data_IF_090820781786
#
_entry.id   IF_090820781786
#
_cell.length_a   1.000
_cell.length_b   1.000
_cell.length_c   1.000
_cell.angle_alpha   90.00
_cell.angle_beta   90.00
_cell.angle_gamma   90.00
#
_symmetry.space_group_name_H-M   'P 1'
#
loop_
_entity.id
_entity.type
_entity.pdbx_description
1 polymer ?
#
# COMPACT_ATOMS: atom_id res chain seq x y z
N UNK A 1 65.61 -26.94 -0.47
CA UNK A 1 65.03 -26.28 0.77
C UNK A 1 64.07 -25.76 -0.45
N UNK A 2 62.88 -26.80 -0.65
CA UNK A 2 61.77 -26.55 -1.80
C UNK A 2 61.01 -26.35 -0.63
N UNK A 3 60.07 -25.10 -0.99
CA UNK A 3 58.95 -24.69 -0.08
C UNK A 3 57.87 -24.86 -0.69
N UNK A 4 57.03 -25.03 -0.76
CA UNK A 4 55.67 -25.73 -1.38
C UNK A 4 54.36 -24.15 -0.95
N UNK A 5 54.06 -23.96 -2.18
CA UNK A 5 53.17 -22.79 -2.18
C UNK A 5 51.97 -23.60 -2.46
N UNK A 6 51.23 -24.06 -0.94
CA UNK A 6 49.62 -24.52 -1.92
C UNK A 6 48.59 -23.51 -1.37
N UNK A 7 48.21 -23.61 -2.91
CA UNK A 7 47.34 -22.56 -3.03
C UNK A 7 45.89 -23.52 -2.49
N UNK A 8 45.24 -22.75 -1.65
CA UNK A 8 43.91 -23.19 -1.51
C UNK A 8 43.20 -22.66 -2.28
N UNK A 9 42.65 -23.62 -3.17
CA UNK A 9 41.59 -23.35 -4.44
C UNK A 9 40.02 -23.53 -3.21
N UNK A 10 39.11 -22.11 -2.89
CA UNK A 10 38.58 -22.18 -2.08
C UNK A 10 36.83 -22.31 -3.37
N UNK A 11 36.35 -23.38 -3.10
CA UNK A 11 35.31 -23.69 -4.21
C UNK A 11 34.04 -22.85 -4.12
N UNK A 12 34.01 -21.81 -4.91
CA UNK A 12 32.96 -20.57 -5.20
C UNK A 12 32.23 -21.41 -5.73
N UNK A 13 31.12 -22.45 -4.25
CA UNK A 13 29.77 -22.78 -4.75
C UNK A 13 28.66 -22.24 -5.50
N UNK A 14 28.07 -22.28 -6.27
CA UNK A 14 26.54 -21.14 -6.79
C UNK A 14 26.60 -20.56 -6.03
N UNK A 15 26.07 -19.36 -6.37
CA UNK A 15 25.35 -18.34 -5.12
C UNK A 15 24.08 -19.03 -6.16
N UNK A 16 23.02 -19.41 -5.66
CA UNK A 16 21.70 -19.49 -5.51
C UNK A 16 21.01 -18.40 -5.47
N UNK A 17 20.85 -17.67 -6.82
CA UNK A 17 20.25 -15.97 -6.84
C UNK A 17 18.74 -17.02 -6.32
N UNK A 18 18.73 -16.97 -5.04
CA UNK A 18 17.00 -16.91 -5.11
C UNK A 18 16.09 -15.84 -5.62
N UNK A 19 15.46 -16.25 -6.77
CA UNK A 19 14.45 -15.28 -7.30
C UNK A 19 13.60 -14.33 -6.05
N UNK A 20 13.72 -13.15 -6.09
CA UNK A 20 12.68 -13.17 -4.25
C UNK A 20 11.31 -12.75 -5.23
N UNK A 21 10.11 -13.52 -4.47
CA UNK A 21 8.74 -13.91 -4.54
C UNK A 21 8.18 -12.56 -5.28
N UNK A 22 7.58 -11.99 -5.38
CA UNK A 22 6.49 -11.07 -5.44
C UNK A 22 5.93 -11.48 -4.24
N UNK A 23 5.88 -10.85 -3.25
CA UNK A 23 4.80 -11.02 -2.26
C UNK A 23 3.88 -10.00 -2.25
N UNK A 24 2.43 -10.33 -2.47
CA UNK A 24 1.47 -9.89 -2.48
C UNK A 24 0.86 -9.26 -0.89
N UNK A 25 0.82 -8.06 -0.81
CA UNK A 25 0.63 -7.65 0.72
C UNK A 25 -0.71 -6.86 0.57
N UNK A 26 -1.61 -7.28 1.58
CA UNK A 26 -2.95 -6.85 1.77
C UNK A 26 -3.27 -6.17 3.27
N UNK A 27 -3.86 -4.97 3.54
CA UNK A 27 -4.30 -4.46 4.62
C UNK A 27 -5.83 -4.44 4.26
N UNK A 28 -6.60 -5.00 5.20
CA UNK A 28 -7.90 -5.01 5.44
C UNK A 28 -8.22 -4.07 6.34
N UNK A 29 -8.90 -2.78 6.23
CA UNK A 29 -9.67 -2.21 6.92
C UNK A 29 -11.08 -2.32 7.27
N UNK A 30 -11.33 -3.03 8.41
CA UNK A 30 -12.67 -3.54 8.58
C UNK A 30 -13.17 -2.50 9.67
N UNK A 31 -14.35 -2.25 9.36
CA UNK A 31 -15.47 -1.41 9.94
C UNK A 31 -15.99 -2.39 10.86
N UNK A 32 -15.76 -1.43 12.07
CA UNK A 32 -16.41 -2.34 13.32
C UNK A 32 -17.44 -1.23 14.27
N UNK A 33 -18.49 -0.14 13.27
CA UNK A 33 -19.28 0.75 13.84
C UNK A 33 -20.26 0.47 14.28
N UNK A 34 -21.07 0.56 15.03
CA UNK A 34 -22.46 0.20 15.86
C UNK A 34 -23.30 -0.29 14.90
N UNK A 35 -23.54 0.65 13.62
CA UNK A 35 -23.89 0.09 12.35
C UNK A 35 -23.89 -1.15 12.44
N UNK A 36 -22.29 -1.53 12.09
CA UNK A 36 -22.13 -3.56 11.61
C UNK A 36 -23.65 -4.04 12.27
N UNK A 37 -23.80 -3.62 13.56
CA UNK A 37 -25.02 -4.55 14.72
C UNK A 37 -25.96 -4.59 13.66
N UNK A 38 -26.24 -3.84 12.89
CA UNK A 38 -27.39 -4.20 12.64
C UNK A 38 -27.83 -5.23 11.22
N UNK A 39 -29.27 -6.09 11.17
CA UNK A 39 -29.19 -6.98 10.37
C UNK A 39 -29.45 -6.91 8.82
N UNK A 40 -28.53 -7.94 8.50
CA UNK A 40 -28.21 -8.02 6.60
C UNK A 40 -29.39 -7.76 6.16
N UNK A 41 -29.30 -7.15 5.02
CA UNK A 41 -30.48 -7.05 4.33
C UNK A 41 -30.68 -8.62 4.31
N UNK A 42 -31.74 -8.99 3.75
CA UNK A 42 -32.08 -10.61 3.16
C UNK A 42 -31.68 -12.15 4.39
N UNK A 43 -31.52 -11.41 5.26
CA UNK A 43 -31.38 -12.22 6.50
C UNK A 43 -32.21 -11.41 7.58
N UNK A 44 -32.24 -12.28 8.31
CA UNK A 44 -33.35 -12.10 9.52
C UNK A 44 -32.69 -12.35 11.07
N UNK A 45 -31.55 -13.05 11.16
CA UNK A 45 -30.80 -12.95 12.00
C UNK A 45 -29.33 -12.78 12.03
N UNK A 46 -28.73 -12.83 10.40
CA UNK A 46 -27.70 -12.22 10.54
C UNK A 46 -26.92 -11.10 10.34
N UNK A 47 -26.31 -10.24 11.02
CA UNK A 47 -25.60 -8.98 11.22
C UNK A 47 -25.10 -8.58 10.20
N UNK A 48 -24.42 -7.24 9.66
CA UNK A 48 -23.43 -6.77 8.56
C UNK A 48 -22.40 -7.04 8.95
N UNK A 49 -21.52 -7.50 10.06
CA UNK A 49 -20.54 -7.48 11.00
C UNK A 49 -20.28 -9.31 11.09
N UNK A 50 -21.60 -9.86 11.04
CA UNK A 50 -21.10 -11.51 10.88
C UNK A 50 -21.03 -12.35 9.64
N UNK A 51 -21.86 -11.02 8.63
CA UNK A 51 -21.50 -11.11 7.39
C UNK A 51 -20.37 -11.62 6.65
N UNK A 52 -19.57 -10.11 7.12
CA UNK A 52 -18.57 -9.60 7.02
C UNK A 52 -17.27 -10.27 7.51
N UNK A 53 -17.60 -10.58 8.72
CA UNK A 53 -16.64 -12.04 9.29
C UNK A 53 -16.44 -13.26 8.66
N UNK A 54 -17.67 -14.22 8.07
CA UNK A 54 -18.26 -15.04 7.05
C UNK A 54 -17.75 -14.79 5.63
N UNK A 55 -17.33 -14.03 5.57
CA UNK A 55 -17.03 -13.69 4.12
C UNK A 55 -15.49 -13.66 4.10
N UNK A 56 -15.07 -12.78 5.44
CA UNK A 56 -13.38 -12.65 5.09
C UNK A 56 -13.05 -13.90 5.51
N UNK A 57 -13.43 -14.61 6.47
CA UNK A 57 -13.15 -15.61 7.01
C UNK A 57 -12.87 -16.95 5.55
N UNK A 58 -13.87 -17.26 4.89
CA UNK A 58 -14.15 -18.02 3.26
C UNK A 58 -13.26 -18.00 2.69
N UNK A 59 -12.92 -16.01 2.20
CA UNK A 59 -11.95 -16.07 1.22
C UNK A 59 -10.39 -15.68 1.76
N UNK A 60 -10.22 -15.85 2.62
CA UNK A 60 -8.47 -15.69 3.17
C UNK A 60 -8.34 -17.31 3.29
N UNK A 61 -8.80 -18.02 3.48
CA UNK A 61 -8.96 -19.55 3.53
C UNK A 61 -8.67 -19.93 2.17
N UNK A 62 -9.25 -19.34 1.34
CA UNK A 62 -9.05 -19.97 -0.58
C UNK A 62 -7.71 -19.31 -0.62
N UNK A 63 -7.43 -18.16 -0.62
CA UNK A 63 -6.16 -17.61 -0.79
C UNK A 63 -4.59 -17.80 -1.07
N UNK A 64 -3.42 -17.88 -1.95
CA UNK A 64 -2.57 -18.28 -1.64
C UNK A 64 -1.68 -17.71 -0.22
N UNK A 65 -1.19 -18.88 0.29
CA UNK A 65 -0.16 -18.42 1.42
C UNK A 65 0.70 -17.57 1.75
N UNK A 66 1.27 -17.50 0.55
CA UNK A 66 2.48 -16.47 0.09
C UNK A 66 1.72 -14.93 0.51
N UNK A 67 0.46 -14.67 0.20
CA UNK A 67 -0.11 -13.59 0.41
C UNK A 67 0.16 -13.20 2.02
N UNK A 68 0.52 -11.76 2.19
CA UNK A 68 0.68 -11.29 3.70
C UNK A 68 -1.00 -10.49 4.07
N UNK A 69 -1.19 -10.57 5.28
CA UNK A 69 -2.19 -10.05 5.38
C UNK A 69 -2.20 -9.06 6.20
N UNK A 70 -2.85 -7.97 6.77
CA UNK A 70 -3.06 -7.11 8.14
C UNK A 70 -4.24 -6.78 8.29
N UNK A 71 -5.01 -7.13 9.56
CA UNK A 71 -6.13 -7.16 9.96
C UNK A 71 -6.38 -5.46 10.66
N UNK A 72 -6.51 -4.71 10.07
CA UNK A 72 -6.81 -3.59 10.82
C UNK A 72 -8.29 -2.87 11.17
N UNK A 73 -8.88 -2.68 12.33
CA UNK A 73 -10.27 -2.51 12.66
C UNK A 73 -10.46 -1.30 13.74
N UNK A 74 -11.08 -0.64 13.26
CA UNK A 74 -11.62 0.71 14.19
C UNK A 74 -13.08 0.64 14.98
N UNK A 75 -12.96 0.85 15.92
CA UNK A 75 -14.47 0.84 16.80
C UNK A 75 -15.22 -0.16 17.33
N UNK A 76 -14.00 -1.08 17.21
CA UNK A 76 -14.29 -2.41 18.04
C UNK A 76 -14.34 -2.29 19.43
N UNK A 77 -14.99 -2.85 20.23
CA UNK A 77 -15.75 -2.83 21.59
C UNK A 77 -14.46 -3.83 22.78
N UNK A 78 -13.69 -4.64 21.75
CA UNK A 78 -13.07 -5.82 22.89
C UNK A 78 -11.54 -6.06 21.94
N UNK A 79 -10.91 -5.20 21.28
CA UNK A 79 -9.81 -4.96 20.67
C UNK A 79 -9.39 -4.13 21.77
N UNK A 80 -7.53 -4.65 22.27
CA UNK A 80 -6.86 -3.51 23.00
C UNK A 80 -5.72 -2.85 22.27
N UNK A 81 -5.94 -3.23 20.81
CA UNK A 81 -5.16 -2.90 19.74
C UNK A 81 -6.04 -3.01 18.31
N UNK A 82 -5.78 -1.80 17.76
CA UNK A 82 -6.31 -1.19 16.69
C UNK A 82 -6.10 -2.85 15.28
N UNK A 83 -4.83 -2.67 15.50
CA UNK A 83 -4.32 -4.40 14.57
C UNK A 83 -4.71 -5.70 15.21
N UNK A 84 -5.85 -6.10 15.06
CA UNK A 84 -6.49 -7.38 15.17
C UNK A 84 -5.58 -8.19 14.76
N UNK A 85 -5.21 -8.05 13.45
CA UNK A 85 -3.71 -8.97 13.11
C UNK A 85 -3.10 -8.18 12.57
N UNK A 86 -1.62 -7.80 12.80
CA UNK A 86 -0.44 -7.03 11.87
C UNK A 86 0.04 -7.60 10.59
N UNK A 87 0.21 -6.54 9.52
CA UNK A 87 0.52 -6.32 8.62
C UNK A 87 2.09 -8.07 8.18
N UNK A 88 1.75 -9.23 7.54
CA UNK A 88 2.79 -9.73 8.02
C UNK A 88 2.13 -11.40 6.97
N UNK A 89 3.41 -12.72 7.18
CA UNK A 89 2.64 -14.01 6.56
C UNK A 89 1.50 -14.33 7.51
N UNK A 90 0.70 -15.02 6.74
CA UNK A 90 -0.77 -15.60 7.12
C UNK A 90 -0.49 -16.60 7.67
N UNK A 91 -1.24 -16.49 9.70
CA UNK A 91 -1.13 -17.57 10.52
C UNK A 91 -2.82 -17.40 10.60
N UNK A 92 -3.74 -18.66 9.81
CA UNK A 92 -4.99 -19.16 10.15
C UNK A 92 -5.50 -19.30 11.44
N UNK A 93 -4.29 -19.85 12.64
CA UNK A 93 -4.87 -20.19 14.00
C UNK A 93 -4.38 -18.75 14.43
N UNK A 94 -4.17 -17.96 14.09
CA UNK A 94 -4.05 -16.42 14.60
C UNK A 94 -5.22 -15.79 14.11
N UNK A 95 -5.24 -15.71 12.59
CA UNK A 95 -5.72 -14.59 11.75
C UNK A 95 -7.56 -15.40 12.33
N UNK A 96 -8.21 -15.75 12.33
CA UNK A 96 -9.21 -16.58 11.41
C UNK A 96 -10.14 -16.23 13.29
N UNK A 97 -9.29 -16.53 14.36
CA UNK A 97 -10.00 -16.33 15.51
C UNK A 97 -10.02 -14.88 15.49
N UNK A 98 -8.87 -14.18 15.84
CA UNK A 98 -9.09 -12.96 15.48
C UNK A 98 -10.15 -11.82 14.67
N UNK A 99 -10.77 -12.48 13.86
CA UNK A 99 -11.65 -11.69 12.23
C UNK A 99 -13.17 -12.39 13.56
N UNK A 100 -13.46 -13.75 14.46
CA UNK A 100 -14.28 -14.04 14.66
C UNK A 100 -14.89 -12.95 15.79
N UNK A 101 -13.90 -12.47 16.92
CA UNK A 101 -13.78 -11.96 18.23
C UNK A 101 -14.19 -10.29 17.81
N UNK A 102 -14.21 -9.81 16.68
CA UNK A 102 -14.45 -8.55 16.51
C UNK A 102 -15.87 -8.13 17.19
N UNK A 103 -16.05 -7.40 18.11
CA UNK A 103 -17.39 -6.58 18.55
C UNK A 103 -17.59 -5.44 17.82
N UNK A 104 -18.54 -5.02 16.95
CA UNK A 104 -18.82 -4.09 16.90
C UNK A 104 -19.15 -2.81 18.30
N UNK A 105 -18.82 -1.33 17.97
CA UNK A 105 -19.32 -0.69 19.01
C UNK A 105 -19.35 1.04 18.68
N UNK A 106 -18.65 1.63 18.19
CA UNK A 106 -18.17 2.92 18.21
C UNK A 106 -18.70 3.88 16.67
N UNK A 107 -18.31 5.10 16.34
CA UNK A 107 -18.43 5.64 15.23
C UNK A 107 -17.66 4.84 13.76
N UNK A 108 -17.58 6.05 12.95
CA UNK A 108 -16.46 5.25 12.11
C UNK A 108 -15.33 6.56 11.54
N UNK A 109 -14.26 6.35 12.30
CA UNK A 109 -12.66 7.21 11.85
C UNK A 109 -12.15 6.73 10.83
N UNK A 110 -12.70 6.63 9.43
CA UNK A 110 -12.24 5.95 8.37
C UNK A 110 -11.00 6.36 7.92
N UNK A 111 -11.40 7.93 7.61
CA UNK A 111 -9.94 8.67 7.34
C UNK A 111 -8.57 8.40 8.07
N UNK A 112 -8.88 8.38 9.46
CA UNK A 112 -7.50 7.85 10.11
C UNK A 112 -7.08 6.55 9.73
N UNK A 113 -8.21 5.70 9.97
CA UNK A 113 -7.63 4.33 9.40
C UNK A 113 -6.97 3.55 7.80
N UNK A 114 -7.46 4.33 7.16
CA UNK A 114 -6.96 4.87 5.68
C UNK A 114 -5.63 5.27 5.76
N UNK A 115 -5.21 5.85 6.73
CA UNK A 115 -3.99 6.59 6.56
C UNK A 115 -3.15 5.61 7.36
N UNK A 116 -3.43 5.33 8.19
CA UNK A 116 -2.40 3.44 9.30
C UNK A 116 -2.30 2.71 8.60
N UNK A 117 -3.60 2.26 7.71
CA UNK A 117 -3.49 1.14 6.99
C UNK A 117 -2.36 1.43 5.84
N UNK A 118 -2.56 2.17 5.04
CA UNK A 118 -1.50 2.76 4.23
C UNK A 118 -0.24 3.16 4.38
N UNK A 119 -0.17 3.60 5.28
CA UNK A 119 1.67 3.73 6.05
C UNK A 119 2.08 2.58 6.73
N UNK A 120 1.29 1.46 6.76
CA UNK A 120 1.81 -0.09 6.99
C UNK A 120 2.03 -0.51 6.10
N UNK A 121 1.54 -0.33 4.48
CA UNK A 121 1.68 -0.86 3.49
C UNK A 121 3.32 -0.41 2.98
N UNK A 122 3.25 1.08 3.11
CA UNK A 122 4.41 1.96 2.52
C UNK A 122 5.67 1.55 3.59
N UNK A 123 5.61 0.96 5.16
CA UNK A 123 7.18 0.48 5.43
C UNK A 123 7.17 -1.24 4.75
N UNK A 124 6.29 -2.14 4.82
CA UNK A 124 6.37 -3.05 4.06
C UNK A 124 6.65 -3.21 2.58
N UNK A 125 6.55 -2.05 1.94
CA UNK A 125 7.09 -1.85 0.37
C UNK A 125 8.59 -1.47 0.79
N UNK A 126 9.15 -0.34 1.91
CA UNK A 126 10.28 -0.11 2.04
C UNK A 126 11.20 -1.36 2.13
N UNK A 127 10.38 -2.24 2.61
CA UNK A 127 11.14 -3.61 3.62
C UNK A 127 11.45 -4.41 2.39
N UNK A 128 10.81 -4.53 1.76
CA UNK A 128 10.49 -5.46 0.20
C UNK A 128 11.33 -4.88 -0.90
N UNK A 129 12.22 -3.40 -1.00
CA UNK A 129 11.95 -2.83 -1.79
C UNK A 129 11.57 -2.58 -3.00
N UNK A 130 10.28 -2.37 -2.74
CA UNK A 130 9.42 -2.24 -3.81
C UNK A 130 9.11 -3.50 -4.22
N UNK A 131 9.55 -4.31 -4.12
CA UNK A 131 8.91 -5.88 -4.60
C UNK A 131 7.77 -6.16 -4.22
N UNK A 132 6.42 -6.50 -4.95
CA UNK A 132 5.47 -7.12 -4.43
C UNK A 132 3.83 -6.23 -4.89
N UNK A 133 3.05 -6.66 -4.58
CA UNK A 133 1.56 -5.17 -4.43
C UNK A 133 1.42 -4.98 -3.44
N UNK A 134 0.47 -3.68 -3.03
CA UNK A 134 0.73 -3.27 -1.97
C UNK A 134 -0.83 -2.79 -2.27
N UNK A 135 -1.96 -2.98 -1.70
CA UNK A 135 -3.55 -3.22 -1.29
C UNK A 135 -3.97 -2.80 0.24
N UNK A 136 -4.91 -1.72 -0.26
CA UNK A 136 -5.37 -1.51 0.71
C UNK A 136 -7.15 -1.93 0.70
N UNK A 137 -7.54 -2.51 1.25
CA UNK A 137 -8.73 -2.96 1.18
C UNK A 137 -10.14 -2.68 1.90
N UNK A 138 -10.92 -1.54 2.38
CA UNK A 138 -11.74 -1.07 2.98
C UNK A 138 -13.09 -1.73 3.14
N UNK A 139 -14.08 -2.40 4.52
CA UNK A 139 -14.82 -2.77 4.09
C UNK A 139 -15.60 -2.08 5.37
N UNK A 140 -17.08 -1.33 4.80
CA UNK A 140 -17.44 -0.68 5.66
C UNK A 140 -19.29 0.11 5.73
N UNK A 141 -19.76 0.30 6.07
CA UNK A 141 -21.02 0.57 6.10
C UNK A 141 -21.80 1.63 6.06
N UNK A 142 -20.99 2.30 6.25
CA UNK A 142 -21.52 3.83 7.05
C UNK A 142 -20.46 5.59 5.47
N UNK A 143 -20.73 6.14 6.05
CA UNK A 143 -20.16 7.07 5.60
C UNK A 143 -18.91 7.92 7.13
N UNK A 144 -17.58 8.30 6.69
CA UNK A 144 -16.88 8.43 7.33
C UNK A 144 -17.40 9.81 8.60
N UNK A 145 -17.08 9.39 9.82
CA UNK A 145 -17.03 10.73 10.48
C UNK A 145 -15.85 11.56 10.51
N UNK A 146 -14.99 11.63 9.70
CA UNK A 146 -13.71 12.47 10.06
C UNK A 146 -13.36 12.28 8.15
N UNK A 147 -14.56 12.89 7.30
CA UNK A 147 -14.72 13.27 6.05
C UNK A 147 -13.58 14.26 5.40
N UNK A 148 -13.27 14.61 6.15
CA UNK A 148 -11.92 15.64 6.18
C UNK A 148 -10.66 15.27 5.57
N UNK A 149 -10.25 14.20 6.65
CA UNK A 149 -9.23 13.07 6.25
C UNK A 149 -9.69 11.90 5.39
N UNK A 150 -10.39 11.46 4.89
CA UNK A 150 -10.49 11.21 3.65
C UNK A 150 -10.43 11.56 2.39
N UNK A 151 -10.78 12.64 2.67
CA UNK A 151 -10.87 13.71 1.15
C UNK A 151 -8.84 13.94 1.01
N UNK A 152 -8.72 13.90 2.01
CA UNK A 152 -7.36 14.60 2.14
C UNK A 152 -6.41 13.30 2.23
N UNK A 153 -6.43 12.14 2.68
CA UNK A 153 -5.44 11.12 2.73
C UNK A 153 -5.39 10.06 1.27
N UNK A 154 -7.00 10.33 0.81
CA UNK A 154 -7.01 8.93 0.35
C UNK A 154 -6.26 9.07 -1.22
N UNK A 155 -6.40 10.62 -1.64
CA UNK A 155 -5.58 10.94 -2.90
C UNK A 155 -3.83 10.93 -2.68
N UNK A 156 -4.19 11.00 -1.82
CA UNK A 156 -2.05 10.67 -1.25
C UNK A 156 -1.95 9.23 -1.23
N UNK A 157 -2.65 8.01 -0.71
CA UNK A 157 -2.42 7.15 -0.70
C UNK A 157 -2.79 6.58 -2.53
N UNK A 158 -3.28 7.28 -3.47
CA UNK A 158 -3.48 6.76 -4.68
C UNK A 158 -1.90 6.83 -5.17
N UNK A 159 -1.18 8.56 -5.07
CA UNK A 159 -0.33 8.90 -5.33
C UNK A 159 0.68 8.45 -5.25
N UNK A 160 0.94 7.95 -4.04
CA UNK A 160 2.02 6.64 -3.80
C UNK A 160 2.08 5.60 -4.61
N UNK A 161 0.54 5.17 -5.06
CA UNK A 161 0.91 3.39 -6.11
C UNK A 161 0.36 2.72 -5.19
N UNK A 162 -0.33 2.75 -3.61
CA UNK A 162 -1.42 1.96 -3.18
C UNK A 162 -1.98 1.76 -4.20
N UNK A 163 -3.01 0.32 -3.85
CA UNK A 163 -4.11 0.38 -4.31
C UNK A 163 -5.22 0.16 -3.86
N UNK A 164 -6.35 1.14 -4.05
CA UNK A 164 -7.79 0.95 -2.65
C UNK A 164 -9.04 0.52 -3.37
N UNK A 165 -9.10 -0.44 -2.81
CA UNK A 165 -10.31 -1.44 -3.10
C UNK A 165 -11.67 -1.24 -1.66
N UNK A 166 -13.33 -0.95 -1.95
CA UNK A 166 -13.65 -0.44 -0.93
C UNK A 166 -14.77 -1.22 -1.46
N UNK A 167 -15.47 -1.64 -0.03
CA UNK A 167 -16.89 -2.29 -0.20
C UNK A 167 -17.61 -1.81 0.66
N UNK A 168 -18.57 -1.01 0.15
CA UNK A 168 -19.87 -0.35 0.58
C UNK A 168 -20.97 -1.54 1.27
N UNK A 169 -20.90 -2.09 2.14
CA UNK A 169 -22.06 -3.04 3.08
C UNK A 169 -23.41 -2.58 3.60
N UNK A 170 -24.11 -3.11 2.64
CA UNK A 170 -25.95 -2.57 2.57
C UNK A 170 -25.80 -1.29 2.95
N UNK A 171 -24.78 -0.49 2.19
CA UNK A 171 -25.23 0.95 2.08
C UNK A 171 -26.40 1.57 1.57
N UNK A 172 -27.30 2.21 1.92
CA UNK A 172 -28.62 3.11 0.77
C UNK A 172 -28.10 4.19 -0.49
N UNK A 173 -26.81 4.95 -0.33
CA UNK A 173 -26.00 5.85 -0.77
C UNK A 173 -25.12 4.78 -1.27
N UNK A 174 -24.28 5.05 -2.26
CA UNK A 174 -22.90 5.01 -2.48
C UNK A 174 -21.75 6.08 -1.16
N UNK A 175 -20.60 5.03 -0.90
CA UNK A 175 -19.43 6.12 -0.19
C UNK A 175 -18.89 6.48 -1.13
N UNK A 176 -18.69 8.18 -0.37
CA UNK A 176 -17.73 9.35 -0.91
C UNK A 176 -16.44 8.95 -2.05
N UNK A 177 -16.14 7.79 -1.31
CA UNK A 177 -15.30 6.83 -2.01
C UNK A 177 -15.48 6.41 -2.90
N UNK A 178 -16.35 6.03 -3.69
CA UNK A 178 -17.08 5.40 -4.36
C UNK A 178 -16.61 6.62 -6.16
N UNK A 179 -16.09 7.93 -5.74
CA UNK A 179 -15.70 8.63 -6.87
C UNK A 179 -13.72 8.45 -6.99
N UNK A 180 -13.30 7.96 -6.05
CA UNK A 180 -11.74 8.32 -5.17
C UNK A 180 -10.95 7.37 -5.70
N UNK A 181 -11.19 6.17 -5.32
CA UNK A 181 -11.21 5.20 -5.28
C UNK A 181 -10.51 4.25 -6.41
N UNK A 182 -9.79 2.97 -6.44
CA UNK A 182 -9.37 1.72 -7.72
C UNK A 182 -10.71 1.47 -8.28
N UNK A 183 -11.47 0.80 -6.96
CA UNK A 183 -12.04 -0.25 -7.24
C UNK A 183 -13.74 0.41 -5.83
N UNK A 184 -14.62 0.33 -6.80
CA UNK A 184 -15.98 0.34 -5.17
C UNK A 184 -17.20 -0.36 -5.46
N UNK A 185 -17.28 -1.36 -4.54
CA UNK A 185 -18.51 -2.24 -4.97
C UNK A 185 -19.46 -2.56 -4.17
N UNK A 186 -20.59 -2.79 -4.40
CA UNK A 186 -21.58 -2.37 -3.26
C UNK A 186 -21.93 -3.82 -2.88
N UNK A 187 -22.27 -4.33 -1.65
CA UNK A 187 -22.81 -5.14 -1.29
C UNK A 187 -24.05 -5.21 -0.28
N UNK A 188 -25.08 -5.60 -0.89
CA UNK A 188 -26.29 -5.44 -0.55
C UNK A 188 -26.82 -7.04 0.16
N UNK A 189 -25.98 -7.74 0.59
CA UNK A 189 -26.54 -9.06 0.73
C UNK A 189 -25.18 -10.10 1.07
N UNK A 190 -25.01 -11.11 1.89
CA UNK A 190 -24.22 -11.72 2.35
C UNK A 190 -23.45 -12.50 1.14
N UNK A 191 -24.23 -13.07 -0.13
CA UNK A 191 -23.69 -13.52 -0.87
C UNK A 191 -22.81 -12.47 -1.90
N UNK A 192 -23.50 -11.13 -2.25
CA UNK A 192 -22.71 -9.99 -2.75
C UNK A 192 -21.65 -9.51 -2.20
N UNK A 193 -21.34 -9.46 -0.88
CA UNK A 193 -20.59 -9.35 0.03
C UNK A 193 -18.96 -10.46 -0.01
N UNK A 194 -19.24 -11.25 -0.13
CA UNK A 194 -18.33 -12.45 -0.26
C UNK A 194 -18.06 -12.73 -1.45
N UNK A 195 -18.61 -12.36 -2.63
CA UNK A 195 -18.09 -12.47 -3.85
C UNK A 195 -17.07 -11.31 -3.90
N UNK A 196 -17.54 -9.72 -3.09
CA UNK A 196 -17.34 -8.61 -3.41
C UNK A 196 -15.52 -8.84 -3.47
N UNK A 197 -15.13 -9.67 -2.07
CA UNK A 197 -14.23 -9.63 -1.14
C UNK A 197 -13.15 -10.53 -2.41
N UNK A 198 -13.77 -11.58 -2.53
CA UNK A 198 -13.40 -13.18 -3.19
C UNK A 198 -12.70 -12.13 -4.75
N UNK A 199 -13.42 -11.42 -5.21
CA UNK A 199 -13.03 -10.52 -6.90
C UNK A 199 -11.79 -9.79 -6.39
N UNK A 200 -11.73 -9.24 -5.07
CA UNK A 200 -10.63 -7.80 -5.09
C UNK A 200 -9.35 -8.99 -4.79
N UNK A 201 -9.46 -10.26 -4.22
CA UNK A 201 -8.54 -11.12 -3.55
C UNK A 201 -8.22 -12.02 -5.43
N UNK A 202 -9.10 -12.01 -5.76
CA UNK A 202 -8.51 -12.53 -7.57
C UNK A 202 -7.93 -11.87 -8.19
N UNK A 203 -8.21 -10.86 -8.08
CA UNK A 203 -7.33 -9.83 -8.92
C UNK A 203 -5.86 -9.63 -8.42
N UNK A 204 -5.56 -9.43 -7.29
CA UNK A 204 -4.19 -9.66 -6.24
C UNK A 204 -3.37 -11.05 -7.11
N UNK A 205 -3.89 -12.19 -7.21
CA UNK A 205 -3.38 -13.51 -7.72
C UNK A 205 -2.52 -13.56 -9.29
N UNK A 206 -3.41 -12.34 -9.98
CA UNK A 206 -3.75 -12.58 -11.21
C UNK A 206 -2.68 -11.16 -12.25
N UNK A 207 -2.15 -10.68 -10.94
CA UNK A 207 -1.36 -9.24 -11.59
C UNK A 207 0.25 -9.79 -11.47
N UNK A 208 0.65 -10.86 -11.00
CA UNK A 208 2.03 -11.79 -11.16
C UNK A 208 2.13 -12.40 -12.48
N UNK A 209 1.15 -12.47 -13.88
CA UNK A 209 1.27 -13.13 -14.54
C UNK A 209 1.42 -12.14 -16.06
N UNK A 210 1.99 -10.90 -15.49
CA UNK A 210 1.74 -10.57 -17.25
C UNK A 210 3.46 -9.72 -17.89
N UNK A 211 4.54 -9.96 -17.22
CA UNK A 211 5.43 -9.83 -18.46
C UNK A 211 6.55 -10.48 -17.83
N UNK A 212 7.39 -11.04 -19.09
CA UNK A 212 8.11 -11.87 -19.04
C UNK A 212 9.37 -11.19 -18.37
N UNK A 213 10.24 -11.59 -17.27
CA UNK A 213 11.38 -10.69 -16.61
C UNK A 213 12.37 -10.64 -17.86
N UNK A 214 12.71 -11.48 -18.47
CA UNK A 214 13.45 -11.18 -19.14
C UNK A 214 13.75 -10.47 -20.62
N UNK A 215 12.34 -10.03 -21.03
CA UNK A 215 12.01 -8.50 -22.51
C UNK A 215 12.17 -7.30 -21.34
N UNK A 216 11.93 -7.27 -19.82
CA UNK A 216 12.34 -5.87 -19.08
C UNK A 216 13.70 -5.82 -18.45
N UNK A 217 14.43 -6.88 -18.35
CA UNK A 217 15.81 -6.89 -18.04
C UNK A 217 17.16 -6.72 -19.65
N UNK A 218 16.11 -6.97 -20.85
CA UNK A 218 16.87 -6.62 -22.37
C UNK A 218 17.15 -5.06 -22.38
N UNK A 219 16.30 -4.41 -22.27
CA UNK A 219 15.88 -3.15 -21.47
C UNK A 219 16.66 -2.11 -20.83
N UNK A 220 17.00 -2.76 -19.97
CA UNK A 220 17.94 -2.43 -18.85
C UNK A 220 19.78 -2.86 -19.65
N UNK A 221 20.27 -3.55 -20.00
CA UNK A 221 21.20 -3.89 -20.33
C UNK A 221 22.27 -2.93 -20.75
N UNK A 222 22.16 -1.68 -21.27
CA UNK A 222 22.83 -0.47 -21.49
C UNK A 222 22.89 0.71 -20.10
N UNK A 223 22.15 0.52 -19.09
CA UNK A 223 22.78 1.02 -18.49
C UNK A 223 23.40 1.09 -17.21
N UNK A 224 24.44 2.11 -16.56
CA UNK A 224 25.09 1.96 -15.89
C UNK A 224 24.90 1.48 -14.40
N UNK A 225 24.87 0.63 -14.08
CA UNK A 225 24.50 -0.21 -12.36
C UNK A 225 24.72 1.24 -11.46
N UNK A 226 25.35 1.88 -11.78
CA UNK A 226 25.41 2.83 -10.81
C UNK A 226 24.08 3.89 -10.59
N UNK A 227 24.02 3.97 -12.35
CA UNK A 227 22.31 5.07 -12.63
C UNK A 227 20.95 4.28 -12.41
N UNK A 228 21.14 3.40 -13.15
CA UNK A 228 20.23 2.11 -12.70
C UNK A 228 19.98 1.82 -10.79
N UNK A 229 20.63 1.63 -10.03
CA UNK A 229 20.80 1.83 -8.35
C UNK A 229 19.57 3.30 -8.02
N UNK A 230 20.93 3.83 -8.57
CA UNK A 230 20.03 5.34 -8.11
C UNK A 230 18.73 5.80 -8.25
N UNK A 231 18.44 5.71 -9.74
CA UNK A 231 17.18 5.82 -10.41
C UNK A 231 15.93 4.73 -9.27
N UNK A 232 16.28 3.43 -9.11
CA UNK A 232 15.39 2.50 -8.13
C UNK A 232 15.34 3.27 -6.98
N UNK A 233 16.46 3.79 -6.56
CA UNK A 233 16.81 4.12 -4.82
C UNK A 233 15.66 5.53 -5.02
N UNK A 234 15.96 6.38 -5.70
CA UNK A 234 14.90 7.75 -5.90
C UNK A 234 13.58 7.38 -6.62
N UNK A 235 13.02 6.30 -7.12
CA UNK A 235 11.71 5.30 -7.08
C UNK A 235 11.13 5.07 -5.93
N UNK A 236 12.14 4.65 -5.36
CA UNK A 236 11.76 3.81 -3.94
C UNK A 236 11.67 4.57 -2.95
N UNK A 237 12.27 5.81 -2.67
CA UNK A 237 12.49 6.31 -1.69
C UNK A 237 11.38 7.95 -1.55
N UNK A 238 11.31 8.35 -2.82
CA UNK A 238 9.64 9.97 -3.49
C UNK A 238 7.89 9.05 -2.90
N UNK A 239 8.20 7.78 -3.20
CA UNK A 239 6.79 6.91 -2.69
C UNK A 239 6.88 6.63 -1.55
N UNK A 240 7.48 6.52 -0.20
CA UNK A 240 7.37 5.50 1.18
C UNK A 240 7.39 6.85 1.89
N UNK A 241 7.42 7.71 2.25
CA UNK A 241 7.15 9.08 3.14
C UNK A 241 5.44 8.42 3.60
N UNK A 242 5.50 8.98 4.86
CA UNK A 242 4.15 8.44 5.36
C UNK A 242 2.97 9.61 5.06
N UNK A 243 1.83 9.10 4.51
CA UNK A 243 0.87 9.88 4.38
C UNK A 243 0.21 11.69 5.25
N UNK A 244 -0.23 12.04 4.51
CA UNK A 244 0.07 13.73 5.15
C UNK A 244 1.12 14.14 5.10
N UNK A 245 2.50 13.87 4.75
CA UNK A 245 3.72 14.25 5.24
C UNK A 245 3.86 15.16 4.26
N UNK A 246 4.63 16.51 4.41
CA UNK A 246 4.82 17.29 3.29
C UNK A 246 5.93 16.42 2.06
N UNK A 247 5.40 15.81 0.67
CA UNK A 247 6.03 16.04 0.24
C UNK A 247 8.02 16.74 -0.23
N UNK A 248 7.45 18.00 0.12
CA UNK A 248 8.91 18.76 0.02
C UNK A 248 9.94 18.98 0.77
N UNK A 249 9.34 18.22 2.20
CA UNK A 249 10.38 18.14 3.21
C UNK A 249 11.69 16.86 2.99
N UNK A 250 11.31 16.24 2.05
CA UNK A 250 12.19 15.49 1.46
C UNK A 250 13.72 15.54 0.14
N UNK A 251 13.13 16.37 -0.29
CA UNK A 251 13.61 17.38 -1.76
C UNK A 251 14.97 18.38 -0.80
N UNK A 252 15.46 18.01 0.11
CA UNK A 252 16.82 18.92 0.49
C UNK A 252 17.59 18.05 0.12
N UNK A 253 18.06 19.06 -1.02
CA UNK A 253 19.46 18.90 -1.36
C UNK A 253 20.57 18.30 -0.50
N UNK A 254 21.34 16.92 -0.06
CA UNK A 254 22.17 16.59 0.79
C UNK A 254 22.95 17.70 0.63
N UNK A 255 23.19 18.75 1.74
CA UNK A 255 23.52 20.13 1.78
C UNK A 255 25.28 19.67 2.23
N UNK A 256 26.12 20.39 1.63
CA UNK A 256 27.02 20.78 1.85
C UNK A 256 27.80 20.72 3.62
N UNK A 257 28.24 19.67 4.01
CA UNK A 257 28.90 19.12 5.12
C UNK A 257 29.11 20.71 6.00
N UNK A 258 29.13 21.90 5.70
CA UNK A 258 30.08 23.13 6.20
C UNK A 258 28.94 24.35 6.38
N UNK A 259 27.65 23.71 7.10
CA UNK A 259 26.72 25.05 7.44
C UNK A 259 26.80 24.69 9.05
N UNK A 260 27.69 24.97 10.10
CA UNK A 260 27.57 25.20 11.38
C UNK A 260 26.42 26.20 11.45
N UNK A 261 25.63 25.64 12.70
CA UNK A 261 25.05 26.38 13.40
C UNK A 261 25.16 27.74 13.97
N UNK A 262 24.07 28.48 13.59
CA UNK A 262 24.65 29.98 14.33
C UNK A 262 22.79 29.94 14.70
N UNK A 263 22.54 29.91 15.83
CA UNK A 263 21.20 30.77 16.36
C UNK A 263 21.21 31.80 16.42
N UNK A 264 20.06 33.14 15.78
CA UNK A 264 20.12 33.99 16.64
C UNK A 264 18.77 34.32 16.14
N UNK A 265 18.09 35.23 16.90
CA UNK A 265 16.88 36.02 17.35
C UNK A 265 16.49 36.66 16.23
N UNK A 266 15.11 37.04 16.05
CA UNK A 266 14.07 38.04 14.89
C UNK A 266 14.74 39.37 15.70
N UNK A 267 13.59 40.59 15.51
CA UNK A 267 12.67 40.50 14.04
C UNK A 267 12.76 41.39 13.61
N UNK A 268 12.16 41.85 11.88
CA UNK A 268 12.12 42.80 11.89
C UNK A 268 11.76 43.23 10.01
N UNK A 269 10.49 43.60 9.44
CA UNK A 269 10.24 43.28 8.18
C UNK A 269 10.49 44.42 7.46
N UNK A 270 11.07 43.67 6.35
CA UNK A 270 10.78 44.21 4.78
C UNK A 270 10.51 44.04 3.70
N UNK A 271 9.51 44.60 2.49
CA UNK A 271 9.69 44.31 1.12
C UNK A 271 10.70 43.79 0.59
N UNK A 272 10.46 43.01 -0.57
CA UNK A 272 11.72 42.72 -1.63
C UNK A 272 11.47 41.96 -2.60
N UNK A 273 10.58 42.78 -3.90
CA UNK A 273 10.18 41.47 -4.97
C UNK A 273 12.08 40.79 -5.78
N UNK A 274 11.45 39.38 -5.89
CA UNK A 274 13.12 39.29 -6.20
C UNK A 274 12.14 37.85 -7.27
N UNK A 275 12.26 38.08 -8.70
CA UNK A 275 11.89 36.79 -9.59
C UNK A 275 13.21 35.89 -9.99
N UNK A 276 12.56 34.53 -9.76
CA UNK A 276 13.61 33.80 -10.10
C UNK A 276 12.99 31.98 -10.19
N UNK A 277 13.16 32.67 -11.45
CA UNK A 277 12.50 30.96 -12.32
C UNK A 277 13.03 29.34 -12.18
N UNK A 278 12.07 28.71 -11.75
CA UNK A 278 11.87 27.25 -12.27
C UNK A 278 13.61 26.33 -12.22
N UNK A 279 13.60 25.47 -11.62
CA UNK A 279 13.44 23.89 -12.79
C UNK A 279 12.50 22.99 -13.20
N UNK A 280 11.68 23.57 -13.81
CA UNK A 280 10.41 22.78 -14.20
C UNK A 280 10.51 22.02 -15.49
N UNK A 281 11.99 22.08 -15.96
CA UNK A 281 12.22 21.18 -17.45
C UNK A 281 13.24 20.15 -16.84
N UNK A 282 13.78 19.86 -15.75
CA UNK A 282 14.29 18.13 -15.53
C UNK A 282 13.16 17.66 -15.17
N UNK A 283 12.04 17.36 -14.85
CA UNK A 283 11.18 16.62 -14.19
C UNK A 283 10.29 16.33 -15.07
N UNK A 284 10.20 17.30 -16.58
CA UNK A 284 9.47 17.05 -18.05
C UNK A 284 10.71 15.64 -18.71
N UNK A 285 12.09 15.59 -18.84
CA UNK A 285 12.71 15.05 -19.37
C UNK A 285 12.59 13.37 -18.70
N UNK A 286 12.66 13.09 -17.83
CA UNK A 286 12.41 11.65 -17.06
C UNK A 286 11.06 11.01 -17.42
N UNK A 287 9.90 12.02 -17.28
CA UNK A 287 8.46 11.67 -17.28
C UNK A 287 8.62 11.22 -19.33
N UNK A 288 8.67 11.74 -19.56
CA UNK A 288 8.87 11.92 -21.34
C UNK A 288 9.81 10.60 -21.98
N UNK A 289 10.92 10.63 -21.14
CA UNK A 289 11.80 9.14 -21.52
C UNK A 289 11.09 7.44 -21.19
N UNK A 290 10.27 8.21 -19.91
CA UNK A 290 9.45 6.32 -19.81
C UNK A 290 8.28 6.40 -20.34
N UNK A 291 7.78 7.16 -21.20
CA UNK A 291 6.22 7.67 -21.52
C UNK A 291 6.83 7.14 -22.97
N UNK A 292 7.72 7.66 -23.43
CA UNK A 292 8.64 7.26 -24.75
C UNK A 292 8.80 5.48 -24.99
N UNK A 293 9.49 4.92 -23.82
CA UNK A 293 9.63 3.78 -23.86
C UNK A 293 8.48 2.67 -23.85
N UNK A 294 7.43 2.99 -23.38
CA UNK A 294 6.23 2.64 -23.01
C UNK A 294 5.36 2.56 -24.20
N UNK A 295 5.77 3.60 -24.56
CA UNK A 295 4.91 3.73 -25.98
C UNK A 295 5.38 2.78 -26.83
N UNK A 296 6.89 3.04 -27.50
CA UNK A 296 7.27 2.23 -28.42
C UNK A 296 7.48 0.59 -27.88
N UNK A 297 7.01 0.20 -26.37
CA UNK A 297 6.87 -1.22 -26.64
C UNK A 297 5.60 -1.75 -27.43
N UNK A 298 4.29 -0.39 -26.73
CA UNK A 298 3.14 -0.75 -27.38
C UNK A 298 2.49 -0.65 -28.54
N UNK A 299 3.61 0.03 -29.74
CA UNK A 299 3.39 -0.24 -30.75
C UNK A 299 4.14 -0.38 -31.89
N UNK A 300 4.76 -1.60 -31.72
CA UNK A 300 5.92 -2.71 -32.22
C UNK A 300 5.64 -4.11 -32.36
N UNK A 301 3.67 -3.97 -32.28
CA UNK A 301 3.39 -5.19 -32.51
C UNK A 301 2.78 -5.00 -34.11
#
# INVERSE_FOLDING_TARGET
MFMALCLSLWPHGPVLLHAQESIDQVVIVLDASGSMKQTMPGSQVQTKMDAAKDALIDVLSNIPQTTHVGLLVFSASNLQDDWAYPLGPRDDNRLLPAIRSIDPSRGTPLGEYIKIGADRLLEARDRSFGYGTFRLLVVTDGEASDADLVDNYTPDVLARGIRVDVIGVAMAQDHTLATMVHTYRRANDAATLKQAIAEVFAEVSTQNVGATEEDAFSLLQGIPSQTASAAIQALCESGNHPIGSDPNIFFQPIGNPNRSSSMSQGPGSDHGKGQGSTPMIAMLAIFGLVALVVLKAVFKK
#
